data_IF_072598036669
#
_entry.id   IF_072598036669
#
_cell.length_a   1.000
_cell.length_b   1.000
_cell.length_c   1.000
_cell.angle_alpha   90.00
_cell.angle_beta   90.00
_cell.angle_gamma   90.00
#
_symmetry.space_group_name_H-M   'P 1'
#
loop_
_entity.id
_entity.type
_entity.pdbx_description
1 polymer ?
#
# COMPACT_ATOMS: atom_id res chain seq x y z
N UNK A 1 -58.95 30.66 18.34
CA UNK A 1 -58.22 29.07 17.70
C UNK A 1 -58.40 29.13 16.31
N UNK A 2 -58.63 30.10 15.29
CA UNK A 2 -59.17 29.63 14.32
C UNK A 2 -58.48 30.48 12.90
N UNK A 3 -57.14 31.29 13.12
CA UNK A 3 -55.77 31.83 12.12
C UNK A 3 -54.64 30.84 11.99
N UNK A 4 -54.79 30.05 13.03
CA UNK A 4 -53.17 29.03 12.84
C UNK A 4 -53.53 27.65 12.26
N UNK A 5 -54.71 27.25 12.28
CA UNK A 5 -55.47 25.91 11.28
C UNK A 5 -54.87 26.40 10.16
N UNK A 6 -55.89 27.77 9.53
CA UNK A 6 -55.92 28.29 7.91
C UNK A 6 -54.40 28.18 7.63
N UNK A 7 -53.55 28.85 8.26
CA UNK A 7 -52.36 29.19 8.44
C UNK A 7 -51.63 27.49 7.29
N UNK A 8 -51.65 26.38 8.24
CA UNK A 8 -51.24 25.11 8.33
C UNK A 8 -51.98 23.93 7.17
N UNK A 9 -53.15 24.52 6.81
CA UNK A 9 -53.82 24.16 5.56
C UNK A 9 -53.24 24.50 4.36
N UNK A 10 -52.80 25.93 4.09
CA UNK A 10 -52.48 26.71 2.87
C UNK A 10 -50.80 25.92 3.07
N UNK A 11 -50.36 25.82 4.01
CA UNK A 11 -48.74 25.31 3.49
C UNK A 11 -49.20 23.49 3.07
N UNK A 12 -50.16 22.89 3.58
CA UNK A 12 -49.97 22.03 2.79
C UNK A 12 -50.93 21.96 1.85
N UNK A 13 -51.50 22.09 1.08
CA UNK A 13 -52.21 22.15 -0.05
C UNK A 13 -50.85 23.14 -0.67
N UNK A 14 -50.57 23.85 -0.88
CA UNK A 14 -49.14 24.10 -1.83
C UNK A 14 -47.86 23.42 -1.77
N UNK A 15 -47.81 22.36 -0.67
CA UNK A 15 -47.03 21.52 -0.66
C UNK A 15 -47.49 20.22 -1.78
N UNK A 16 -48.69 20.25 -1.52
CA UNK A 16 -49.17 18.85 -2.63
C UNK A 16 -49.17 19.31 -3.90
N UNK A 17 -49.42 20.86 -4.24
CA UNK A 17 -49.51 21.04 -5.44
C UNK A 17 -48.10 21.42 -6.01
N UNK A 18 -47.10 21.20 -5.21
CA UNK A 18 -45.44 21.26 -5.65
C UNK A 18 -45.25 20.22 -6.26
N UNK A 19 -45.78 19.19 -5.14
CA UNK A 19 -45.20 17.54 -6.37
C UNK A 19 -45.73 16.70 -7.16
N UNK A 20 -47.18 17.50 -7.55
CA UNK A 20 -47.65 17.24 -8.38
C UNK A 20 -47.26 18.04 -10.05
N UNK A 21 -46.67 18.44 -9.86
CA UNK A 21 -45.75 19.87 -11.22
C UNK A 21 -44.31 19.20 -11.22
N UNK A 22 -44.14 18.59 -10.62
CA UNK A 22 -42.35 18.38 -11.13
C UNK A 22 -42.56 16.59 -11.41
N UNK A 23 -43.45 16.67 -12.24
CA UNK A 23 -43.25 15.44 -13.56
C UNK A 23 -42.26 15.22 -14.13
N UNK A 24 -40.93 16.03 -13.98
CA UNK A 24 -40.02 15.33 -14.76
C UNK A 24 -38.68 15.29 -13.49
N UNK A 25 -39.19 13.64 -13.30
CA UNK A 25 -38.36 12.87 -12.68
C UNK A 25 -36.97 13.53 -13.95
N UNK A 26 -36.42 14.54 -13.37
CA UNK A 26 -34.59 14.11 -13.96
C UNK A 26 -33.97 12.86 -13.49
N UNK A 27 -33.79 12.06 -14.57
CA UNK A 27 -32.74 11.08 -14.89
C UNK A 27 -31.76 11.60 -13.76
N UNK A 28 -31.39 11.72 -12.53
CA UNK A 28 -30.22 11.75 -11.84
C UNK A 28 -29.37 10.84 -12.83
N UNK A 29 -28.39 11.23 -13.73
CA UNK A 29 -27.29 10.24 -14.19
C UNK A 29 -27.09 9.26 -12.82
N UNK A 30 -27.32 8.31 -14.10
CA UNK A 30 -26.45 7.43 -12.78
C UNK A 30 -24.95 7.55 -12.70
N UNK A 31 -25.02 7.62 -11.34
CA UNK A 31 -23.33 7.89 -10.77
C UNK A 31 -22.53 7.10 -11.68
N UNK A 32 -21.66 7.44 -12.62
CA UNK A 32 -20.82 6.57 -13.65
C UNK A 32 -19.93 5.38 -12.45
N UNK A 33 -20.30 4.95 -13.16
CA UNK A 33 -19.79 3.67 -11.83
C UNK A 33 -18.52 3.23 -11.44
N UNK A 34 -17.64 3.99 -12.34
CA UNK A 34 -15.88 4.58 -12.31
C UNK A 34 -16.33 6.13 -12.53
N UNK A 35 -15.47 6.83 -11.78
CA UNK A 35 -15.03 8.22 -11.55
C UNK A 35 -13.96 8.66 -12.97
N UNK A 36 -13.87 9.53 -13.67
CA UNK A 36 -12.72 9.34 -14.62
C UNK A 36 -11.22 9.35 -13.67
N UNK A 37 -10.60 8.64 -14.82
CA UNK A 37 -9.16 8.16 -13.97
C UNK A 37 -8.37 9.41 -14.35
N UNK A 38 -8.08 9.26 -12.71
CA UNK A 38 -6.82 10.36 -11.87
C UNK A 38 -5.76 9.67 -12.48
N UNK A 39 -4.29 10.33 -13.14
CA UNK A 39 -3.28 9.48 -13.40
C UNK A 39 -2.09 10.29 -12.52
N UNK A 40 -1.54 9.31 -12.13
CA UNK A 40 -0.14 10.06 -11.28
C UNK A 40 1.16 9.32 -11.68
N UNK A 41 2.04 10.50 -12.15
CA UNK A 41 3.39 10.12 -12.57
C UNK A 41 4.10 9.55 -11.40
N UNK A 42 4.67 8.24 -11.65
CA UNK A 42 5.79 7.72 -11.10
C UNK A 42 6.90 7.36 -11.94
N UNK A 43 8.12 6.65 -11.46
CA UNK A 43 9.13 6.24 -11.79
C UNK A 43 9.27 5.16 -13.11
N UNK A 44 10.43 5.11 -13.39
CA UNK A 44 10.47 4.33 -15.00
C UNK A 44 10.27 3.25 -14.36
N UNK A 45 9.41 2.62 -15.48
CA UNK A 45 8.99 0.97 -15.54
C UNK A 45 8.26 0.08 -14.16
N UNK A 46 7.18 0.65 -13.44
CA UNK A 46 6.52 0.18 -12.49
C UNK A 46 5.64 -0.77 -12.64
N UNK A 47 6.29 -1.88 -11.70
CA UNK A 47 6.06 -3.14 -11.77
C UNK A 47 5.16 -3.65 -11.08
N UNK A 48 5.35 -3.10 -9.68
CA UNK A 48 4.39 -4.03 -8.53
C UNK A 48 3.98 -2.45 -8.18
N UNK A 49 2.48 -2.59 -7.69
CA UNK A 49 1.90 -1.91 -6.96
C UNK A 49 1.12 -2.39 -5.62
N UNK A 50 1.19 -1.79 -4.38
CA UNK A 50 0.66 -2.36 -3.03
C UNK A 50 -0.32 -1.56 -2.74
N UNK A 51 -1.53 -1.65 -1.90
CA UNK A 51 -1.88 -0.37 -0.91
C UNK A 51 -2.26 -0.95 0.68
N UNK A 52 -1.84 -0.21 1.59
CA UNK A 52 -1.20 -0.41 2.72
C UNK A 52 -1.65 0.93 3.25
N UNK A 53 -1.96 1.07 4.48
CA UNK A 53 -2.37 2.50 5.44
C UNK A 53 -1.01 2.37 5.84
N UNK A 54 0.40 3.05 5.77
CA UNK A 54 1.64 3.39 6.09
C UNK A 54 1.78 4.19 6.97
N UNK A 55 1.06 5.51 7.01
CA UNK A 55 1.13 6.49 8.29
C UNK A 55 0.04 6.08 9.36
N UNK A 56 -1.00 5.14 9.55
CA UNK A 56 -1.63 5.02 10.21
C UNK A 56 -2.78 6.30 10.41
N UNK A 57 -3.11 6.49 9.26
CA UNK A 57 -4.45 7.31 9.36
C UNK A 57 -5.71 6.62 9.13
N UNK A 58 -6.06 5.66 8.28
CA UNK A 58 -7.04 4.99 8.31
C UNK A 58 -7.67 4.92 6.81
N UNK A 59 -6.57 5.61 5.74
CA UNK A 59 -6.54 5.35 4.33
C UNK A 59 -5.30 4.85 4.14
N UNK A 60 -5.80 3.89 2.66
CA UNK A 60 -4.98 3.13 2.56
C UNK A 60 -4.01 4.34 0.86
N UNK A 61 -2.75 4.10 0.87
CA UNK A 61 -1.89 4.42 0.91
C UNK A 61 -1.36 3.69 -0.53
N UNK A 62 -0.30 3.97 -1.54
CA UNK A 62 -0.02 3.33 -2.49
C UNK A 62 1.75 3.59 -2.29
N UNK A 63 2.02 2.05 -2.73
CA UNK A 63 3.55 1.93 -2.84
C UNK A 63 3.36 1.41 -4.12
N UNK A 64 4.58 2.04 -5.05
CA UNK A 64 4.67 1.69 -6.47
C UNK A 64 5.89 1.21 -6.74
N UNK A 65 6.62 0.08 -7.22
CA UNK A 65 8.29 -0.71 -7.19
C UNK A 65 8.74 0.20 -8.72
N UNK A 66 9.72 1.45 -9.17
CA UNK A 66 10.01 1.31 -10.25
C UNK A 66 11.37 0.51 -10.79
N UNK A 67 11.52 -0.70 -11.22
CA UNK A 67 12.52 -1.57 -11.49
C UNK A 67 13.41 -0.79 -12.45
N UNK A 68 13.30 0.00 -13.46
CA UNK A 68 14.27 0.92 -14.53
C UNK A 68 14.87 2.37 -13.39
N UNK A 69 13.75 2.23 -13.03
CA UNK A 69 14.18 3.72 -11.62
C UNK A 69 14.71 3.75 -10.71
N UNK A 70 15.12 2.31 -10.37
CA UNK A 70 15.72 1.88 -8.87
C UNK A 70 15.05 2.78 -8.02
N UNK A 71 13.78 2.79 -7.76
CA UNK A 71 13.22 3.74 -6.65
C UNK A 71 12.10 2.58 -6.44
N UNK A 72 11.39 3.88 -5.27
CA UNK A 72 9.98 3.13 -4.78
C UNK A 72 9.27 4.52 -4.82
N UNK A 73 7.80 4.50 -5.57
CA UNK A 73 6.97 6.01 -5.18
C UNK A 73 5.96 5.42 -3.67
N UNK A 74 6.17 6.53 -3.13
CA UNK A 74 4.87 6.33 -2.23
C UNK A 74 3.77 7.46 -2.68
N UNK A 75 2.56 7.24 -2.33
CA UNK A 75 1.35 7.92 -2.75
C UNK A 75 0.32 7.95 -1.68
N UNK A 76 0.61 8.76 -0.52
CA UNK A 76 -0.36 8.91 0.82
C UNK A 76 -1.71 9.61 0.12
N UNK A 77 -2.68 8.65 0.73
CA UNK A 77 -4.34 8.48 0.55
C UNK A 77 -4.64 9.66 1.04
N UNK A 78 -5.91 10.23 0.97
CA UNK A 78 -6.99 11.39 1.33
C UNK A 78 -7.89 10.83 1.62
N UNK A 79 -8.12 10.01 1.29
CA UNK A 79 -9.79 9.28 1.59
C UNK A 79 -10.78 9.05 0.93
N UNK A 80 -10.50 10.11 -0.19
CA UNK A 80 -11.62 10.29 -1.42
C UNK A 80 -11.52 9.60 -2.40
N UNK A 81 -10.17 8.31 -2.44
CA UNK A 81 -9.82 7.77 -3.59
C UNK A 81 -8.77 8.62 -4.69
N UNK A 82 -8.93 9.59 -4.04
CA UNK A 82 -7.08 10.27 -4.58
C UNK A 82 -6.07 10.05 -3.43
N UNK A 83 -4.80 10.47 -4.41
CA UNK A 83 -3.15 10.56 -3.56
C UNK A 83 -2.95 11.92 -3.67
N UNK A 84 -1.70 12.06 -2.73
CA UNK A 84 -0.99 13.20 -2.38
C UNK A 84 0.05 12.85 -3.95
N UNK A 85 0.95 14.20 -4.05
CA UNK A 85 1.65 13.74 -4.71
C UNK A 85 2.88 12.93 -4.52
N UNK A 86 2.95 12.17 -5.51
CA UNK A 86 4.16 10.70 -5.22
C UNK A 86 5.56 11.19 -4.58
N UNK A 87 5.99 10.43 -3.34
CA UNK A 87 7.09 11.12 -3.25
C UNK A 87 7.89 9.65 -3.38
N UNK A 88 9.47 10.09 -4.15
CA UNK A 88 10.52 9.21 -4.45
C UNK A 88 11.23 8.45 -3.39
N UNK A 89 11.52 7.31 -2.84
CA UNK A 89 12.80 6.92 -2.11
C UNK A 89 13.61 6.06 -3.24
N UNK A 90 14.98 6.44 -3.16
CA UNK A 90 15.91 5.97 -3.74
C UNK A 90 15.99 4.21 -3.12
N UNK A 91 16.38 3.39 -3.85
CA UNK A 91 16.70 2.22 -3.30
C UNK A 91 17.84 1.38 -4.13
N UNK A 92 17.74 0.20 -3.91
CA UNK A 92 19.22 -0.61 -4.78
C UNK A 92 18.91 -0.47 -6.22
N UNK A 93 19.35 -1.62 -7.29
CA UNK A 93 19.40 -1.86 -8.31
C UNK A 93 18.43 -2.58 -8.97
N UNK A 94 17.48 -2.10 -9.67
CA UNK A 94 16.26 -3.23 -10.45
C UNK A 94 15.33 -3.86 -9.02
N UNK A 95 14.47 -2.81 -8.43
CA UNK A 95 13.66 -3.30 -6.90
C UNK A 95 12.97 -3.94 -8.10
N UNK A 96 12.60 -4.91 -7.24
CA UNK A 96 11.43 -6.15 -7.71
C UNK A 96 9.99 -6.48 -7.22
N UNK A 97 10.22 -6.72 -5.49
CA UNK A 97 8.75 -7.21 -5.19
C UNK A 97 9.11 -6.89 -3.88
N UNK A 98 8.24 -6.41 -2.94
CA UNK A 98 7.94 -5.92 -1.41
C UNK A 98 7.37 -6.66 -0.99
N UNK A 99 7.23 -5.94 0.08
CA UNK A 99 5.80 -7.06 1.79
C UNK A 99 6.21 -5.99 2.74
N UNK A 100 5.36 -5.49 3.39
CA UNK A 100 5.14 -4.71 4.43
C UNK A 100 4.65 -5.26 5.95
N UNK A 101 5.55 -4.69 6.63
CA UNK A 101 5.42 -5.21 8.42
C UNK A 101 6.01 -4.20 8.99
N UNK A 102 5.92 -3.87 10.57
CA UNK A 102 6.50 -3.62 11.21
C UNK A 102 7.20 -4.60 11.75
N UNK A 103 8.97 -3.95 11.35
CA UNK A 103 10.14 -5.01 11.72
C UNK A 103 10.71 -4.19 12.62
N UNK A 104 10.50 -2.96 12.93
CA UNK A 104 11.03 -2.16 14.32
C UNK A 104 10.65 -2.51 15.66
N UNK A 105 9.00 -2.67 15.36
CA UNK A 105 8.26 -2.78 16.81
C UNK A 105 7.72 -1.37 17.57
N UNK A 106 7.22 -0.03 16.37
CA UNK A 106 7.12 0.92 16.61
C UNK A 106 5.45 1.06 16.24
N UNK A 107 4.96 -0.04 15.65
CA UNK A 107 3.89 0.34 15.71
C UNK A 107 3.17 0.88 13.95
N UNK A 108 4.52 1.22 13.15
CA UNK A 108 4.38 1.98 11.99
C UNK A 108 4.69 0.88 10.96
N UNK A 109 4.06 0.96 9.64
CA UNK A 109 4.43 0.00 8.67
C UNK A 109 5.62 0.29 8.04
N UNK A 110 6.92 -0.45 7.90
CA UNK A 110 8.04 -0.54 7.05
C UNK A 110 8.02 -1.69 5.86
N UNK A 111 9.03 -1.26 4.78
CA UNK A 111 9.19 -1.58 3.87
C UNK A 111 10.11 -2.66 3.55
N UNK A 112 10.16 -4.13 3.22
CA UNK A 112 11.05 -4.94 3.04
C UNK A 112 11.13 -5.38 1.26
N UNK A 113 12.04 -4.49 0.55
CA UNK A 113 12.12 -4.55 -0.74
C UNK A 113 13.52 -4.84 -0.93
N UNK A 114 13.02 -6.31 -2.13
CA UNK A 114 14.11 -6.97 -2.85
C UNK A 114 14.45 -6.08 -3.98
N UNK A 115 16.37 -5.91 -4.21
CA UNK A 115 16.94 -5.54 -5.13
C UNK A 115 17.77 -6.20 -5.71
N UNK A 116 16.86 -6.57 -6.73
CA UNK A 116 17.15 -8.22 -7.84
C UNK A 116 18.67 -7.88 -8.49
N UNK A 117 18.53 -6.30 -8.67
CA UNK A 117 20.14 -6.26 -9.59
C UNK A 117 21.49 -5.87 -8.00
N UNK A 118 20.91 -5.66 -7.29
CA UNK A 118 21.96 -5.83 -5.57
C UNK A 118 22.09 -6.89 -5.22
N UNK A 119 21.54 -7.92 -5.31
CA UNK A 119 21.28 -9.69 -4.82
C UNK A 119 20.62 -9.00 -2.90
N UNK A 120 19.98 -7.98 -2.65
CA UNK A 120 20.15 -7.30 -1.39
C UNK A 120 18.52 -7.00 -1.39
N UNK A 121 17.96 -7.33 0.08
CA UNK A 121 16.84 -6.30 0.58
C UNK A 121 17.47 -5.37 1.51
N UNK A 122 16.15 -4.22 0.94
CA UNK A 122 16.49 -3.10 1.77
C UNK A 122 15.46 -2.52 2.43
N UNK A 123 15.60 -2.62 4.01
CA UNK A 123 14.56 -2.27 4.91
C UNK A 123 14.45 -0.86 4.91
N UNK A 124 13.61 -0.09 4.74
CA UNK A 124 12.87 0.79 4.98
C UNK A 124 11.65 1.42 5.92
N UNK A 125 12.31 2.28 7.06
CA UNK A 125 11.27 2.26 8.05
C UNK A 125 10.33 3.54 7.86
N UNK A 126 9.22 2.86 8.21
CA UNK A 126 7.84 4.09 8.14
C UNK A 126 8.09 4.88 9.31
N UNK A 127 7.56 6.65 9.08
CA UNK A 127 7.85 7.28 9.84
C UNK A 127 6.27 7.74 10.33
N UNK A 128 5.72 8.44 11.58
CA UNK A 128 4.34 8.94 11.47
C UNK A 128 3.83 9.97 10.33
N UNK A 129 5.11 10.46 10.39
CA UNK A 129 4.20 11.85 8.98
C UNK A 129 4.71 11.60 7.75
N UNK A 130 4.86 10.28 7.01
CA UNK A 130 4.46 9.59 6.30
C UNK A 130 5.72 9.72 5.29
N UNK A 131 6.86 9.93 6.10
CA UNK A 131 8.30 9.76 5.61
C UNK A 131 8.44 8.65 5.99
N UNK A 132 9.59 8.18 4.97
CA UNK A 132 10.75 6.71 4.82
C UNK A 132 12.04 7.18 5.33
N UNK A 133 12.72 6.58 6.25
CA UNK A 133 13.94 6.36 6.17
C UNK A 133 14.54 5.16 6.08
N UNK A 134 15.47 5.11 4.93
CA UNK A 134 16.18 3.77 4.97
C UNK A 134 17.02 3.17 5.92
N UNK A 135 16.86 1.91 6.44
CA UNK A 135 17.75 1.46 7.71
C UNK A 135 18.92 0.72 7.20
N UNK A 136 18.64 0.14 6.53
CA UNK A 136 19.90 -0.76 6.12
C UNK A 136 19.52 -2.00 4.93
N UNK A 137 20.46 -2.19 4.28
CA UNK A 137 20.49 -3.37 3.36
C UNK A 137 20.81 -5.23 3.60
N UNK A 138 20.43 -6.17 3.64
CA UNK A 138 20.53 -6.99 3.56
C UNK A 138 20.77 -7.70 2.83
N UNK A 139 22.15 -8.62 2.56
CA UNK A 139 22.81 -9.79 1.57
C UNK A 139 21.94 -10.44 1.53
N UNK A 140 21.27 -11.02 0.85
CA UNK A 140 20.38 -12.05 0.86
C UNK A 140 21.22 -13.23 -0.36
N UNK A 141 22.07 -13.20 -1.09
CA UNK A 141 22.00 -13.46 -2.58
C UNK A 141 22.04 -13.13 -3.75
N UNK A 142 21.96 -13.50 -5.48
CA UNK A 142 22.15 -12.89 -6.11
C UNK A 142 20.25 -13.23 -6.64
N UNK A 143 19.89 -11.87 -7.13
CA UNK A 143 19.01 -12.37 -7.83
C UNK A 143 17.45 -12.55 -7.04
N UNK A 144 17.34 -11.65 -5.82
CA UNK A 144 15.89 -11.94 -5.10
C UNK A 144 14.74 -11.52 -6.25
N UNK A 145 13.78 -12.31 -5.87
CA UNK A 145 12.66 -12.19 -7.00
C UNK A 145 10.82 -12.36 -5.94
N UNK A 146 10.95 -12.72 -4.54
CA UNK A 146 10.18 -12.41 -3.94
C UNK A 146 10.61 -12.22 -2.19
N UNK A 147 9.62 -11.84 -1.34
CA UNK A 147 9.99 -11.20 -0.13
C UNK A 147 8.61 -11.88 0.68
N UNK A 148 8.51 -12.02 1.55
CA UNK A 148 7.39 -12.58 2.45
C UNK A 148 7.93 -12.24 3.72
N UNK A 149 7.40 -11.11 5.00
CA UNK A 149 7.02 -10.93 6.19
C UNK A 149 6.25 -11.81 7.38
N UNK A 150 6.69 -12.18 8.18
CA UNK A 150 6.07 -13.46 9.37
C UNK A 150 6.97 -13.46 10.35
N UNK A 151 6.47 -13.75 11.64
CA UNK A 151 7.35 -14.30 12.34
C UNK A 151 7.50 -16.19 12.49
N UNK A 152 8.13 -16.58 11.86
CA UNK A 152 8.56 -18.03 11.53
C UNK A 152 9.03 -18.84 12.60
N UNK A 153 9.59 -18.09 14.17
CA UNK A 153 9.84 -19.08 15.01
C UNK A 153 9.01 -18.46 16.55
N UNK A 154 8.05 -17.78 16.22
CA UNK A 154 7.26 -17.46 17.59
C UNK A 154 7.27 -16.53 18.23
N UNK A 155 8.51 -15.70 18.02
CA UNK A 155 9.40 -14.90 18.90
C UNK A 155 8.69 -13.13 19.53
N UNK A 156 7.84 -13.31 18.49
CA UNK A 156 7.33 -11.92 18.70
C UNK A 156 7.39 -11.12 17.84
N UNK A 157 9.00 -11.08 17.16
CA UNK A 157 9.63 -10.47 16.31
C UNK A 157 9.12 -10.62 14.27
N UNK A 158 9.41 -9.48 13.37
CA UNK A 158 8.92 -10.26 12.38
C UNK A 158 10.05 -10.65 11.39
N UNK A 159 10.22 -11.49 10.88
CA UNK A 159 11.04 -12.04 10.11
C UNK A 159 10.97 -12.30 8.69
N UNK A 160 11.68 -12.13 7.82
CA UNK A 160 11.99 -12.17 6.26
C UNK A 160 11.67 -13.52 5.99
N UNK A 161 11.45 -14.00 4.39
CA UNK A 161 11.16 -15.17 3.68
C UNK A 161 11.88 -14.73 2.49
N UNK A 162 13.60 -14.98 1.89
CA UNK A 162 13.41 -14.09 0.80
C UNK A 162 13.37 -15.48 -0.53
N UNK A 163 13.09 -15.47 -1.72
CA UNK A 163 13.14 -16.28 -2.64
C UNK A 163 14.19 -15.55 -3.78
N UNK A 164 15.19 -16.87 -3.88
CA UNK A 164 16.31 -16.44 -5.22
C UNK A 164 15.81 -17.23 -6.41
N UNK A 165 16.28 -16.48 -7.72
CA UNK A 165 15.48 -16.72 -8.61
C UNK A 165 16.85 -18.26 -9.07
N UNK A 166 17.55 -18.54 -8.68
CA UNK A 166 18.27 -19.79 -8.81
C UNK A 166 18.16 -20.97 -6.90
N UNK A 167 16.73 -20.88 -7.03
CA UNK A 167 16.35 -22.59 -6.55
C UNK A 167 16.56 -22.32 -4.66
N UNK A 168 16.82 -21.12 -3.77
CA UNK A 168 16.67 -20.59 -2.97
C UNK A 168 15.71 -20.00 -2.17
N UNK A 169 15.53 -20.24 -0.60
CA UNK A 169 14.48 -19.79 -0.12
C UNK A 169 16.04 -19.20 1.11
N UNK A 170 15.83 -18.17 1.45
CA UNK A 170 16.79 -17.05 2.66
C UNK A 170 15.47 -17.20 3.38
N UNK A 171 16.18 -17.08 4.94
CA UNK A 171 14.81 -16.79 6.71
C UNK A 171 16.04 -16.13 6.92
N UNK A 172 15.39 -14.74 7.35
CA UNK A 172 16.03 -14.20 7.59
C UNK A 172 15.53 -13.71 9.22
N UNK A 173 15.94 -13.64 10.37
CA UNK A 173 15.21 -13.75 11.28
C UNK A 173 15.14 -12.11 11.91
N UNK A 174 14.26 -11.44 12.04
CA UNK A 174 13.89 -10.12 13.17
C UNK A 174 14.75 -9.85 14.18
N UNK A 175 15.58 -8.94 14.44
CA UNK A 175 16.04 -8.55 16.04
C UNK A 175 14.70 -7.78 16.77
N UNK A 176 14.01 -6.73 15.66
CA UNK A 176 12.63 -6.50 16.49
C UNK A 176 13.13 -4.82 16.50
N UNK A 177 14.40 -4.15 15.56
CA UNK A 177 14.97 -2.98 15.56
C UNK A 177 14.76 -2.40 14.34
N UNK A 178 14.67 -2.90 13.48
CA UNK A 178 14.64 -2.86 11.69
C UNK A 178 15.85 -3.87 11.27
N UNK A 179 16.55 -4.21 11.89
CA UNK A 179 17.50 -5.31 11.89
C UNK A 179 17.09 -6.79 11.54
N UNK A 180 18.35 -7.17 10.54
CA UNK A 180 18.02 -8.58 10.56
C UNK A 180 19.51 -9.68 10.95
N UNK A 181 18.99 -11.05 11.27
CA UNK A 181 20.64 -12.11 10.96
C UNK A 181 19.92 -13.16 10.28
N UNK A 182 21.10 -13.74 9.14
CA UNK A 182 20.97 -14.89 8.75
C UNK A 182 20.26 -16.08 9.33
N UNK A 183 19.10 -16.93 9.02
CA UNK A 183 18.84 -18.15 9.96
C UNK A 183 19.56 -19.45 9.03
N UNK A 184 19.03 -19.43 7.83
CA UNK A 184 19.21 -20.14 7.19
C UNK A 184 19.00 -20.19 5.65
N UNK A 185 19.43 -21.03 4.77
CA UNK A 185 19.39 -21.08 3.49
C UNK A 185 18.98 -22.90 3.11
N UNK A 186 17.72 -22.69 2.10
CA UNK A 186 16.87 -23.80 2.09
C UNK A 186 17.27 -24.19 0.63
N UNK A 187 17.31 -25.09 -0.21
CA UNK A 187 17.21 -25.32 -1.59
C UNK A 187 15.75 -25.67 -1.93
N UNK A 188 15.52 -24.58 -2.46
CA UNK A 188 14.10 -24.52 -3.03
C UNK A 188 13.86 -25.23 -4.23
N UNK A 189 12.87 -26.04 -4.82
CA UNK A 189 12.89 -26.80 -6.35
C UNK A 189 13.01 -25.48 -7.22
N UNK A 190 13.29 -26.17 -8.63
CA UNK A 190 13.97 -25.66 -9.81
C UNK A 190 13.15 -24.71 -10.12
N UNK A 191 12.04 -24.14 -10.29
CA UNK A 191 11.70 -22.49 -10.13
C UNK A 191 10.51 -22.26 -9.32
N UNK A 192 11.23 -21.18 -7.95
CA UNK A 192 10.41 -20.35 -7.20
C UNK A 192 10.16 -19.00 -7.30
N UNK A 193 8.61 -18.93 -8.04
CA UNK A 193 8.56 -17.62 -8.31
C UNK A 193 7.44 -16.90 -7.98
N UNK A 194 7.18 -17.37 -6.82
CA UNK A 194 5.83 -16.29 -5.89
C UNK A 194 5.92 -16.87 -4.53
N UNK A 195 6.00 -16.21 -3.59
CA UNK A 195 5.32 -16.68 -2.06
C UNK A 195 3.83 -16.12 -1.89
N UNK A 196 3.02 -16.49 -2.00
CA UNK A 196 1.51 -15.79 -1.61
C UNK A 196 1.65 -16.13 -0.36
N UNK A 197 1.25 -14.97 0.36
CA UNK A 197 1.02 -13.88 1.46
C UNK A 197 -0.59 -14.58 1.67
#
# INVERSE_FOLDING_TARGET
MTKLVRLKIKFLVSLLVALFLSGCVESQPSPDLFALPVTYIVGKKPEVVIARDMNNDEFPDLLVVNSAGNSLNYLEGIGDGTFKTPQTIETGREPFALDVADFNGDGIPDVALCNYGDGNVSIILGQKDGLFKLKTDVKVGRLPIAVAAGDFNNDGKTDLAVTLRFNKLIILLGVGDGTFKLAEAYQAGPTPAYIPI
#
